data_IF_268646026330
#
_entry.id   IF_268646026330
#
_cell.length_a   1.000
_cell.length_b   1.000
_cell.length_c   1.000
_cell.angle_alpha   90.00
_cell.angle_beta   90.00
_cell.angle_gamma   90.00
#
_symmetry.space_group_name_H-M   'P 1'
#
loop_
_entity.id
_entity.type
_entity.pdbx_description
1 polymer ?
#
# COMPACT_ATOMS: atom_id res chain seq x y z
N UNK A 1 4.24 11.79 -1.57
CA UNK A 1 3.91 10.88 -1.50
C UNK A 1 5.79 9.59 -1.82
N UNK A 2 6.33 10.38 -2.61
CA UNK A 2 7.85 9.91 -2.81
C UNK A 2 8.51 9.77 -1.53
N UNK A 3 8.49 10.58 -1.03
CA UNK A 3 9.34 10.75 0.47
C UNK A 3 8.29 9.85 1.32
N UNK A 4 7.93 8.87 1.77
CA UNK A 4 7.36 7.90 2.21
C UNK A 4 8.37 7.33 3.54
N UNK A 5 9.96 7.16 2.84
CA UNK A 5 10.34 6.47 3.92
C UNK A 5 10.96 7.30 4.76
N UNK A 6 10.84 8.43 4.75
CA UNK A 6 11.47 9.76 5.47
C UNK A 6 10.35 9.89 6.93
N UNK A 7 9.01 9.56 6.47
CA UNK A 7 7.88 10.03 7.36
C UNK A 7 7.35 8.85 8.22
N UNK A 8 7.49 9.32 9.21
CA UNK A 8 7.17 8.46 10.47
C UNK A 8 5.16 8.53 10.18
N UNK A 9 4.78 7.99 9.21
CA UNK A 9 2.96 8.06 9.10
C UNK A 9 2.58 6.68 9.93
N UNK A 10 1.44 6.78 10.81
CA UNK A 10 0.66 5.41 11.93
C UNK A 10 0.74 4.43 11.07
N UNK A 11 0.48 4.58 9.59
CA UNK A 11 0.15 3.53 8.85
C UNK A 11 1.14 3.73 7.07
N UNK A 12 1.26 3.02 6.60
CA UNK A 12 1.61 3.02 4.91
C UNK A 12 1.20 2.02 4.37
N UNK A 13 0.95 1.70 3.54
CA UNK A 13 0.67 0.76 1.91
C UNK A 13 1.28 1.13 0.92
N UNK A 14 2.66 0.87 0.53
CA UNK A 14 2.92 1.15 -0.68
C UNK A 14 3.24 -0.28 -1.77
N UNK A 15 3.11 0.17 -2.97
CA UNK A 15 2.83 -1.02 -4.16
C UNK A 15 4.50 -1.26 -4.50
N UNK A 16 4.72 -2.27 -4.69
CA UNK A 16 6.22 -2.54 -5.34
C UNK A 16 6.30 -1.91 -6.82
N UNK A 17 5.79 -2.37 -7.43
CA UNK A 17 5.79 -2.19 -8.77
C UNK A 17 4.80 -0.95 -9.65
N UNK A 18 4.39 0.24 -9.08
CA UNK A 18 2.82 0.40 -10.07
C UNK A 18 3.03 1.25 -11.18
N UNK A 19 2.03 0.82 -12.04
CA UNK A 19 2.11 0.70 -13.44
C UNK A 19 0.70 1.66 -13.96
N UNK A 20 1.19 2.78 -14.66
CA UNK A 20 0.46 3.54 -15.77
C UNK A 20 -1.19 2.94 -15.53
N UNK A 21 -2.17 3.57 -16.00
CA UNK A 21 -3.59 2.34 -16.91
C UNK A 21 -3.12 2.83 -17.99
N UNK A 22 -3.46 1.21 -19.05
CA UNK A 22 -3.42 1.56 -20.52
C UNK A 22 -3.83 2.46 -20.61
N UNK A 23 -5.84 2.33 -20.50
CA UNK A 23 -6.46 3.71 -20.37
C UNK A 23 -6.73 4.92 -19.64
N UNK A 24 -6.33 5.94 -20.07
CA UNK A 24 -6.48 7.15 -19.18
C UNK A 24 -7.72 8.05 -19.83
N UNK A 25 -8.12 9.05 -18.53
CA UNK A 25 -9.23 9.91 -18.62
C UNK A 25 -8.32 10.94 -18.98
N UNK A 26 -8.66 12.29 -19.81
CA UNK A 26 -8.00 13.59 -19.59
C UNK A 26 -7.64 14.43 -18.05
N UNK A 27 -8.96 13.85 -17.81
CA UNK A 27 -8.41 14.49 -16.57
C UNK A 27 -7.46 13.75 -15.40
N UNK A 28 -6.75 12.75 -15.87
CA UNK A 28 -5.81 12.17 -14.97
C UNK A 28 -4.75 12.94 -15.09
N UNK A 29 -4.60 13.53 -16.07
CA UNK A 29 -3.67 14.54 -16.25
C UNK A 29 -3.56 15.81 -14.98
N UNK A 30 -4.28 16.01 -14.73
CA UNK A 30 -4.67 17.55 -13.90
C UNK A 30 -4.57 16.53 -12.17
N UNK A 31 -4.79 15.41 -12.18
CA UNK A 31 -4.75 14.99 -11.10
C UNK A 31 -3.67 14.24 -10.53
N UNK A 32 -2.32 14.25 -11.91
CA UNK A 32 -1.14 13.55 -11.70
C UNK A 32 -1.05 12.45 -11.53
N UNK A 33 -2.15 11.80 -12.26
CA UNK A 33 -2.00 10.16 -11.64
C UNK A 33 -1.21 8.98 -12.80
N UNK A 34 -1.05 9.80 -13.22
CA UNK A 34 0.82 9.28 -14.22
C UNK A 34 1.97 9.27 -13.65
N UNK A 35 2.09 10.08 -12.95
CA UNK A 35 2.99 10.01 -11.93
C UNK A 35 3.26 9.62 -10.72
N UNK A 36 2.08 9.28 -10.44
CA UNK A 36 1.70 7.99 -9.07
C UNK A 36 0.40 7.38 -9.40
N UNK A 37 1.10 6.29 -9.88
CA UNK A 37 0.02 5.20 -9.97
C UNK A 37 -0.45 4.37 -8.54
N UNK A 38 -1.76 3.87 -8.78
CA UNK A 38 -2.10 3.47 -7.28
C UNK A 38 -2.41 1.52 -8.22
N UNK A 39 -1.71 1.70 -9.57
CA UNK A 39 -2.07 -0.37 -9.07
C UNK A 39 -1.31 -0.75 -10.24
N UNK A 40 -1.64 -2.11 -10.95
CA UNK A 40 -0.94 -2.16 -11.99
C UNK A 40 -1.95 -3.09 -12.85
N UNK A 41 -1.47 -3.41 -14.28
CA UNK A 41 -2.26 -3.91 -15.36
C UNK A 41 -1.90 -5.43 -15.39
N UNK A 42 -3.40 -5.71 -15.01
CA UNK A 42 -3.12 -7.49 -14.99
C UNK A 42 -3.74 -7.93 -16.52
N UNK A 43 -3.47 -9.15 -17.10
CA UNK A 43 -4.06 -9.98 -18.21
C UNK A 43 -4.97 -10.61 -17.80
N UNK A 44 -6.36 -11.07 -18.00
CA UNK A 44 -7.73 -11.02 -17.32
C UNK A 44 -8.08 -11.88 -18.46
N UNK A 45 -8.51 -12.92 -17.87
CA UNK A 45 -9.55 -14.04 -18.62
C UNK A 45 -11.20 -14.11 -18.27
N UNK A 46 -11.94 -13.66 -19.36
CA UNK A 46 -13.36 -14.06 -18.87
C UNK A 46 -14.00 -15.34 -19.37
N UNK A 47 -13.92 -15.92 -17.95
CA UNK A 47 -14.28 -17.51 -18.40
C UNK A 47 -15.06 -18.52 -16.77
N UNK A 48 -15.81 -19.16 -17.00
CA UNK A 48 -15.82 -20.10 -15.92
C UNK A 48 -14.66 -21.30 -15.35
N UNK A 49 -14.03 -21.16 -14.84
CA UNK A 49 -13.12 -22.20 -14.51
C UNK A 49 -12.78 -22.85 -13.37
N UNK A 50 -13.12 -24.10 -12.97
CA UNK A 50 -13.11 -24.59 -11.93
C UNK A 50 -14.00 -24.90 -10.66
N UNK A 51 -14.90 -23.48 -11.07
CA UNK A 51 -16.10 -23.09 -9.61
C UNK A 51 -15.16 -21.89 -8.72
N UNK A 52 -14.12 -21.74 -8.83
CA UNK A 52 -13.03 -21.56 -8.29
C UNK A 52 -13.34 -19.89 -8.27
N UNK A 53 -13.98 -19.37 -8.96
CA UNK A 53 -14.14 -18.13 -9.50
C UNK A 53 -15.51 -17.23 -9.45
N UNK A 54 -16.32 -18.38 -8.94
CA UNK A 54 -18.03 -18.05 -8.19
C UNK A 54 -18.08 -16.71 -7.28
N UNK A 55 -19.63 -15.64 -7.12
CA UNK A 55 -19.86 -15.19 -5.82
C UNK A 55 -19.15 -14.00 -5.55
N UNK A 56 -18.48 -13.46 -6.67
CA UNK A 56 -17.06 -12.29 -6.68
C UNK A 56 -15.44 -12.82 -6.41
N UNK A 57 -15.80 -14.01 -6.73
CA UNK A 57 -14.17 -14.82 -6.34
C UNK A 57 -13.79 -14.90 -7.20
N UNK A 58 -12.21 -14.35 -7.56
CA UNK A 58 -11.32 -14.13 -8.81
C UNK A 58 -10.04 -15.32 -8.54
N UNK A 59 -9.91 -16.06 -9.82
CA UNK A 59 -8.47 -16.97 -9.64
C UNK A 59 -7.21 -16.29 -10.05
N UNK A 60 -6.14 -16.01 -9.17
CA UNK A 60 -4.86 -16.08 -9.22
C UNK A 60 -3.90 -16.41 -9.61
N UNK A 61 -2.97 -15.83 -10.69
CA UNK A 61 -1.84 -16.91 -11.30
C UNK A 61 -0.68 -16.92 -10.05
N UNK A 62 -0.69 -17.72 -9.67
CA UNK A 62 0.57 -17.99 -8.63
C UNK A 62 1.82 -17.86 -9.06
N UNK A 63 2.23 -17.93 -10.31
CA UNK A 63 3.62 -17.75 -10.64
C UNK A 63 3.94 -16.10 -11.16
N UNK A 64 2.51 -15.44 -11.32
CA UNK A 64 2.80 -13.79 -11.60
C UNK A 64 3.04 -12.93 -10.15
N UNK A 65 2.31 -13.94 -9.64
CA UNK A 65 2.17 -13.29 -7.90
C UNK A 65 3.71 -13.76 -7.13
N UNK A 66 4.23 -14.87 -7.48
CA UNK A 66 5.62 -15.28 -7.16
C UNK A 66 6.69 -14.69 -7.65
N UNK A 67 6.53 -13.89 -8.59
CA UNK A 67 7.00 -12.68 -9.86
C UNK A 67 6.63 -11.18 -9.13
N UNK A 68 5.95 -11.13 -8.17
CA UNK A 68 5.87 -9.62 -7.47
C UNK A 68 4.65 -8.65 -7.97
N UNK A 69 3.57 -9.86 -8.83
CA UNK A 69 2.19 -9.05 -9.07
C UNK A 69 1.49 -8.98 -8.03
N UNK A 70 1.03 -7.53 -7.62
CA UNK A 70 0.56 -6.91 -6.89
C UNK A 70 1.29 -6.64 -5.07
N UNK A 71 2.59 -7.44 -5.07
CA UNK A 71 3.30 -7.37 -3.84
C UNK A 71 3.22 -5.81 -3.52
N UNK A 72 3.07 -5.31 -1.67
CA UNK A 72 3.17 -4.07 -1.58
C UNK A 72 3.50 -4.29 -0.31
N UNK A 73 4.61 -3.13 0.57
CA UNK A 73 5.07 -2.83 1.92
C UNK A 73 4.21 -2.51 2.77
N UNK A 74 3.95 -2.71 3.80
CA UNK A 74 3.20 -2.21 4.93
C UNK A 74 4.14 -1.70 6.19
N UNK A 75 4.13 -0.59 6.18
CA UNK A 75 4.54 0.38 7.35
C UNK A 75 3.82 1.00 8.64
N UNK A 76 3.91 0.51 9.84
CA UNK A 76 3.07 0.82 11.10
C UNK A 76 4.07 1.46 11.85
N UNK A 77 4.24 2.86 12.42
CA UNK A 77 4.75 3.82 13.71
C UNK A 77 4.43 3.77 14.53
N UNK A 78 5.02 3.94 15.86
CA UNK A 78 4.48 3.36 16.84
C UNK A 78 5.10 4.94 17.98
N UNK A 79 4.55 6.03 18.64
CA UNK A 79 4.56 6.83 19.27
C UNK A 79 4.56 6.76 20.51
N UNK A 80 5.56 6.78 21.39
CA UNK A 80 5.53 6.73 22.90
C UNK A 80 6.24 7.57 23.42
N UNK A 81 6.11 8.15 24.41
CA UNK A 81 6.81 9.38 25.37
C UNK A 81 6.71 8.42 26.87
N UNK A 82 7.63 8.53 27.35
CA UNK A 82 7.57 8.78 29.07
C UNK A 82 7.12 9.78 29.79
N UNK A 83 6.17 9.55 30.79
CA UNK A 83 5.17 10.42 31.43
C UNK A 83 6.11 10.66 32.66
N UNK A 84 6.60 11.70 33.25
CA UNK A 84 7.25 11.82 34.19
C UNK A 84 6.39 12.53 34.96
N UNK A 85 5.66 11.36 35.80
CA UNK A 85 4.77 11.52 37.34
C UNK A 85 5.69 12.52 38.18
N UNK A 86 5.87 13.49 38.46
CA UNK A 86 6.29 14.15 39.26
C UNK A 86 5.38 13.92 40.67
N UNK A 87 5.98 13.64 42.23
CA UNK A 87 7.09 14.16 43.04
C UNK A 87 7.92 13.53 43.59
N UNK A 88 9.08 14.02 43.20
CA UNK A 88 10.37 14.00 44.19
C UNK A 88 11.24 14.80 43.49
N UNK A 89 11.15 16.14 43.90
CA UNK A 89 11.79 17.25 44.32
C UNK A 89 12.01 17.23 45.88
N UNK A 90 12.10 15.98 46.83
CA UNK A 90 12.42 16.28 47.73
C UNK A 90 13.97 16.15 48.39
N UNK A 91 14.13 16.87 48.14
CA UNK A 91 15.56 16.62 49.39
C UNK A 91 16.51 15.83 49.47
N UNK A 92 17.54 15.78 48.56
CA UNK A 92 18.44 15.67 49.16
C UNK A 92 20.28 16.50 49.34
N UNK A 93 20.49 16.47 50.28
CA UNK A 93 21.82 17.28 50.63
C UNK A 93 22.60 17.98 49.97
#
# INVERSE_FOLDING_TARGET
LTNFDERMDTMANILYYPQKPLATTRSMEFLKFRELPAGQNAIVAIACYSGYNQEDSVIMNQSSIDRGLFRSLFYRAYVEQEKRIGISALESF
#
